data_IF_136834137863
#
_entry.id   IF_136834137863
#
_cell.length_a   1.000
_cell.length_b   1.000
_cell.length_c   1.000
_cell.angle_alpha   90.00
_cell.angle_beta   90.00
_cell.angle_gamma   90.00
#
_symmetry.space_group_name_H-M   'P 1'
#
loop_
_entity.id
_entity.type
_entity.pdbx_description
1 polymer ?
#
# COMPACT_ATOMS: atom_id res chain seq x y z
N UNK A 1 -42.48 33.43 -22.69
CA UNK A 1 -43.45 32.77 -21.87
C UNK A 1 -43.32 31.69 -21.76
N UNK A 2 -43.24 30.31 -20.72
CA UNK A 2 -42.79 30.46 -19.07
C UNK A 2 -41.75 29.54 -18.62
N UNK A 3 -40.95 30.25 -18.12
CA UNK A 3 -39.90 28.85 -17.26
C UNK A 3 -40.75 28.74 -15.65
N UNK A 4 -41.29 26.92 -15.96
CA UNK A 4 -41.99 26.88 -14.91
C UNK A 4 -40.84 26.63 -13.85
N UNK A 5 -41.24 27.18 -12.65
CA UNK A 5 -40.50 27.35 -11.32
C UNK A 5 -40.74 26.31 -10.59
N UNK A 6 -40.13 25.42 -10.50
CA UNK A 6 -40.16 24.11 -9.48
C UNK A 6 -40.13 24.99 -8.37
N UNK A 7 -41.77 24.82 -7.90
CA UNK A 7 -42.17 25.45 -6.38
C UNK A 7 -41.27 24.08 -5.40
N UNK A 8 -40.22 24.70 -4.46
CA UNK A 8 -39.70 23.71 -3.82
C UNK A 8 -40.42 24.15 -2.34
N UNK A 9 -41.59 22.74 -2.32
CA UNK A 9 -42.56 23.32 -1.37
C UNK A 9 -41.64 22.17 -0.17
N UNK A 10 -40.49 22.79 0.27
CA UNK A 10 -40.02 22.38 2.05
C UNK A 10 -40.69 22.45 2.98
N UNK A 11 -40.99 21.55 3.62
CA UNK A 11 -41.55 21.63 4.92
C UNK A 11 -40.76 22.08 5.95
N UNK A 12 -41.43 23.50 6.47
CA UNK A 12 -40.31 23.84 7.34
C UNK A 12 -40.04 23.59 8.59
N UNK A 13 -40.45 22.38 8.69
CA UNK A 13 -40.47 22.02 10.44
C UNK A 13 -39.65 20.76 10.07
N UNK A 14 -39.43 19.88 9.73
CA UNK A 14 -39.06 18.55 9.76
C UNK A 14 -37.20 18.26 9.79
N UNK A 15 -36.40 17.56 10.13
CA UNK A 15 -35.34 17.10 10.21
C UNK A 15 -34.39 17.28 8.18
N UNK A 16 -34.01 18.31 8.43
CA UNK A 16 -33.29 18.14 6.71
C UNK A 16 -32.79 16.93 6.23
N UNK A 17 -33.41 16.84 5.34
CA UNK A 17 -32.96 15.28 4.31
C UNK A 17 -31.76 15.16 3.97
N UNK A 18 -31.17 14.14 4.90
CA UNK A 18 -29.48 13.86 4.39
C UNK A 18 -29.18 13.35 2.94
N UNK A 19 -28.49 14.18 2.30
CA UNK A 19 -27.94 13.95 0.91
C UNK A 19 -27.89 12.65 0.85
N UNK A 20 -27.78 12.39 -0.48
CA UNK A 20 -27.24 11.29 -1.31
C UNK A 20 -26.21 10.42 -0.86
N UNK A 21 -25.20 11.63 -0.43
CA UNK A 21 -23.81 10.84 -0.13
C UNK A 21 -23.61 9.88 1.51
N UNK A 22 -24.81 10.45 2.59
CA UNK A 22 -24.85 10.65 4.01
C UNK A 22 -25.48 9.80 4.06
N UNK A 23 -26.35 9.17 2.45
CA UNK A 23 -27.27 7.53 3.61
C UNK A 23 -26.50 6.65 3.27
N UNK A 24 -26.77 5.82 4.56
CA UNK A 24 -26.24 4.14 4.24
C UNK A 24 -27.01 3.12 3.45
N UNK A 25 -27.13 3.56 2.34
CA UNK A 25 -28.11 2.86 1.03
C UNK A 25 -27.90 1.47 0.81
N UNK A 26 -26.61 1.26 0.97
CA UNK A 26 -26.47 -0.27 0.83
C UNK A 26 -26.48 -0.93 1.98
N UNK A 27 -26.10 -2.38 1.45
CA UNK A 27 -26.71 -3.73 2.51
C UNK A 27 -25.45 -4.42 2.28
N UNK A 28 -24.73 -4.88 3.69
CA UNK A 28 -23.15 -5.88 3.47
C UNK A 28 -23.53 -6.79 4.09
N UNK A 29 -24.07 -8.35 3.49
CA UNK A 29 -23.98 -8.99 4.70
C UNK A 29 -22.91 -9.98 4.97
N UNK A 30 -22.73 -10.45 5.99
CA UNK A 30 -21.44 -10.84 6.20
C UNK A 30 -21.91 -12.58 6.68
N UNK A 31 -21.36 -13.68 6.69
CA UNK A 31 -21.45 -14.71 7.18
C UNK A 31 -20.10 -15.36 8.29
N UNK A 32 -20.33 -15.29 9.91
CA UNK A 32 -19.38 -15.15 10.21
C UNK A 32 -19.19 -16.44 11.15
N UNK A 33 -18.40 -17.53 11.78
CA UNK A 33 -18.01 -18.52 12.60
C UNK A 33 -18.68 -18.02 14.17
N UNK A 34 -18.79 -18.73 14.83
CA UNK A 34 -19.55 -18.34 16.51
C UNK A 34 -18.50 -17.61 17.07
N UNK A 35 -17.62 -17.79 17.00
CA UNK A 35 -16.51 -17.25 17.64
C UNK A 35 -16.26 -15.74 17.30
N UNK A 36 -16.18 -15.07 15.80
CA UNK A 36 -16.16 -14.27 15.21
C UNK A 36 -16.73 -13.25 15.60
N UNK A 37 -18.10 -13.88 15.40
CA UNK A 37 -19.54 -13.01 15.97
C UNK A 37 -19.62 -12.64 17.55
N UNK A 38 -19.06 -13.23 18.30
CA UNK A 38 -19.27 -12.84 19.43
C UNK A 38 -17.87 -11.82 20.13
N UNK A 39 -16.88 -12.13 19.04
CA UNK A 39 -15.89 -10.62 19.07
C UNK A 39 -16.25 -9.94 18.37
N UNK A 40 -17.06 -10.01 17.92
CA UNK A 40 -17.43 -8.19 17.23
C UNK A 40 -18.52 -7.73 18.20
N UNK A 41 -19.27 -9.02 18.82
CA UNK A 41 -20.27 -8.21 19.75
C UNK A 41 -19.75 -7.42 20.95
N UNK A 42 -18.59 -8.23 21.55
CA UNK A 42 -17.54 -8.13 22.40
C UNK A 42 -17.13 -6.56 22.19
N UNK A 43 -16.78 -6.35 20.81
CA UNK A 43 -15.57 -5.25 20.60
C UNK A 43 -16.96 -4.40 20.73
N UNK A 44 -17.99 -4.38 20.23
CA UNK A 44 -19.31 -3.46 19.40
C UNK A 44 -19.23 -2.89 20.97
N UNK A 45 -19.52 -3.94 21.48
CA UNK A 45 -20.11 -3.51 23.25
C UNK A 45 -19.31 -2.48 24.11
N UNK A 46 -18.10 -2.97 24.04
CA UNK A 46 -16.63 -2.08 24.76
C UNK A 46 -16.55 -0.81 24.17
N UNK A 47 -16.90 -0.68 22.94
CA UNK A 47 -16.70 0.68 22.22
C UNK A 47 -18.05 1.22 21.95
N UNK A 48 -19.13 0.82 22.93
CA UNK A 48 -20.38 1.64 23.10
C UNK A 48 -21.36 2.00 21.88
N UNK A 49 -20.86 1.02 20.64
CA UNK A 49 -21.54 1.46 19.31
C UNK A 49 -22.53 -0.14 18.44
N UNK A 50 -23.28 0.44 17.82
CA UNK A 50 -23.16 -0.23 17.25
C UNK A 50 -22.32 -1.77 16.44
N UNK A 51 -22.49 -3.03 16.53
CA UNK A 51 -21.48 -3.82 15.30
C UNK A 51 -21.56 -3.28 13.92
N UNK A 52 -22.28 -2.94 13.46
CA UNK A 52 -22.56 -2.25 11.93
C UNK A 52 -21.44 -1.03 12.07
N UNK A 53 -22.01 -0.08 13.11
CA UNK A 53 -20.76 1.16 13.43
C UNK A 53 -19.53 1.02 13.74
N UNK A 54 -19.44 0.12 14.14
CA UNK A 54 -17.83 -0.60 14.68
C UNK A 54 -17.28 -1.54 13.12
N UNK A 55 -17.74 -1.95 12.41
CA UNK A 55 -17.24 -2.28 10.96
C UNK A 55 -17.36 -1.28 10.25
N UNK A 56 -17.98 -0.10 10.30
CA UNK A 56 -17.65 0.64 9.28
C UNK A 56 -16.55 1.57 9.62
N UNK A 57 -16.36 1.78 11.11
CA UNK A 57 -15.05 2.57 11.92
C UNK A 57 -13.88 1.78 11.81
N UNK A 58 -13.77 0.25 11.42
CA UNK A 58 -13.00 -0.44 11.14
C UNK A 58 -12.81 -0.43 9.87
N UNK A 59 -13.11 -0.47 8.32
CA UNK A 59 -13.46 -0.34 7.38
C UNK A 59 -12.81 0.94 7.12
N UNK A 60 -13.01 2.45 7.56
CA UNK A 60 -11.89 3.57 7.63
C UNK A 60 -10.90 3.83 8.48
N UNK A 61 -10.73 2.90 9.07
CA UNK A 61 -9.52 3.12 9.71
C UNK A 61 -8.33 1.99 9.01
N UNK A 62 -9.08 0.85 8.10
CA UNK A 62 -8.25 -0.25 8.01
C UNK A 62 -7.29 0.30 6.98
N UNK A 63 -5.39 -0.38 7.09
CA UNK A 63 -4.88 0.25 6.14
C UNK A 63 -4.45 -1.49 5.26
N UNK A 64 -5.15 -1.33 4.02
CA UNK A 64 -4.02 -2.46 3.40
C UNK A 64 -3.09 -2.87 3.64
N UNK A 65 -2.24 -3.92 3.92
CA UNK A 65 -0.82 -4.31 3.33
C UNK A 65 -0.92 -4.83 2.00
N UNK A 66 -0.37 -4.22 1.20
CA UNK A 66 -0.36 -4.66 -0.05
C UNK A 66 0.79 -5.90 0.02
N UNK A 67 0.82 -6.49 -1.26
CA UNK A 67 1.84 -7.28 -1.25
C UNK A 67 2.75 -7.00 -2.17
N UNK A 68 3.91 -7.34 -1.73
CA UNK A 68 5.11 -6.50 -2.93
C UNK A 68 4.65 -7.17 -3.88
N UNK A 69 4.60 -5.64 -4.78
CA UNK A 69 4.51 -5.76 -6.18
C UNK A 69 5.39 -6.46 -6.86
N UNK A 70 5.88 -6.63 -8.27
CA UNK A 70 6.55 -6.87 -9.10
C UNK A 70 7.91 -6.30 -8.94
N UNK A 71 7.58 -5.23 -9.15
CA UNK A 71 8.53 -4.11 -9.23
C UNK A 71 9.55 -4.23 -7.26
N UNK A 72 8.93 -4.03 -6.74
CA UNK A 72 9.32 -4.18 -5.24
C UNK A 72 10.04 -5.36 -5.09
N UNK A 73 9.53 -6.60 -5.43
CA UNK A 73 10.05 -8.12 -5.60
C UNK A 73 11.69 -7.58 -6.40
N UNK A 74 11.44 -7.40 -7.58
CA UNK A 74 12.55 -6.73 -8.67
C UNK A 74 13.70 -5.68 -7.68
N UNK A 75 13.64 -4.69 -7.41
CA UNK A 75 14.48 -4.26 -6.28
C UNK A 75 14.71 -4.95 -5.44
N UNK A 76 14.41 -5.99 -4.67
CA UNK A 76 14.68 -6.95 -3.43
C UNK A 76 15.83 -7.77 -4.50
N UNK A 77 15.76 -8.01 -5.67
CA UNK A 77 16.56 -9.46 -6.37
C UNK A 77 17.63 -8.61 -6.83
N UNK A 78 17.86 -7.41 -7.07
CA UNK A 78 18.72 -6.50 -7.46
C UNK A 78 19.88 -6.34 -6.40
N UNK A 79 19.09 -5.60 -5.30
CA UNK A 79 19.51 -5.47 -3.61
C UNK A 79 20.63 -7.03 -3.72
N UNK A 80 19.96 -8.06 -3.58
CA UNK A 80 20.72 -9.31 -3.14
C UNK A 80 21.75 -9.73 -3.93
N UNK A 81 21.92 -9.21 -5.55
CA UNK A 81 22.73 -9.23 -6.53
C UNK A 81 23.91 -8.13 -5.94
N UNK A 82 24.04 -7.31 -5.70
CA UNK A 82 24.43 -6.19 -5.16
C UNK A 82 25.71 -6.44 -3.59
N UNK A 83 24.75 -7.66 -2.75
CA UNK A 83 24.97 -7.50 -1.26
C UNK A 83 25.93 -9.23 -1.91
N UNK A 84 25.82 -9.94 -3.21
CA UNK A 84 26.67 -10.60 -3.36
C UNK A 84 27.85 -10.23 -4.16
N UNK A 85 27.71 -9.33 -4.93
CA UNK A 85 29.18 -8.88 -5.25
C UNK A 85 29.79 -8.45 -4.31
N UNK A 86 29.21 -7.83 -3.05
CA UNK A 86 30.22 -6.91 -2.22
C UNK A 86 30.81 -7.62 -1.10
N UNK A 87 29.65 -9.27 -0.94
CA UNK A 87 31.11 -10.26 -0.47
C UNK A 87 31.87 -10.89 -1.10
N UNK A 88 31.67 -11.07 -2.22
CA UNK A 88 32.65 -11.69 -2.95
C UNK A 88 33.95 -10.61 -3.47
N UNK A 89 33.94 -9.32 -2.91
CA UNK A 89 34.75 -8.34 -3.31
C UNK A 89 35.52 -8.75 -1.76
N UNK A 90 34.89 -8.53 -0.73
CA UNK A 90 35.95 -8.27 0.58
C UNK A 90 36.20 -9.60 0.68
N UNK A 91 36.04 -11.32 0.27
CA UNK A 91 36.80 -12.45 0.27
C UNK A 91 37.93 -12.09 -0.47
N UNK A 92 37.75 -11.63 -2.17
CA UNK A 92 38.74 -11.69 -2.97
C UNK A 92 39.64 -10.63 -2.09
N UNK A 93 39.46 -9.79 -1.66
CA UNK A 93 40.16 -8.98 -0.68
C UNK A 93 41.40 -9.22 0.11
N UNK A 94 40.15 -10.19 1.43
CA UNK A 94 41.11 -11.20 2.19
C UNK A 94 42.11 -12.23 1.74
N UNK A 95 42.19 -12.87 0.64
CA UNK A 95 42.44 -13.12 -0.11
C UNK A 95 43.78 -12.51 -0.74
N UNK A 96 43.50 -11.96 -1.42
CA UNK A 96 44.80 -11.21 -2.64
C UNK A 96 45.16 -9.75 -2.47
N UNK A 97 44.45 -9.55 -1.17
CA UNK A 97 45.13 -7.39 -0.37
C UNK A 97 43.71 -6.80 -1.24
N UNK A 98 43.60 -5.59 -0.54
CA UNK A 98 43.16 -4.24 -1.15
C UNK A 98 43.66 -3.90 -2.34
N UNK A 99 45.04 -3.75 -2.47
CA UNK A 99 45.25 -3.05 -3.67
C UNK A 99 45.17 -3.69 -4.76
N UNK A 100 45.39 -5.05 -4.94
CA UNK A 100 44.92 -5.82 -5.97
C UNK A 100 43.32 -5.70 -6.59
N UNK A 101 42.35 -5.78 -5.59
CA UNK A 101 40.91 -5.81 -5.92
C UNK A 101 40.96 -4.50 -6.34
N UNK A 102 41.51 -3.40 -5.83
CA UNK A 102 40.70 -2.09 -5.91
C UNK A 102 41.44 -2.11 -7.69
N UNK A 103 42.24 -2.41 -7.87
CA UNK A 103 42.80 -1.86 -9.52
C UNK A 103 41.77 -3.24 -10.38
N UNK A 104 41.79 -3.72 -10.55
CA UNK A 104 40.61 -4.96 -11.13
C UNK A 104 39.42 -4.12 -10.97
N UNK A 105 39.18 -3.78 -9.89
CA UNK A 105 37.75 -2.79 -9.88
C UNK A 105 37.41 -1.79 -10.96
N UNK A 106 38.65 -1.13 -10.69
CA UNK A 106 38.79 -0.01 -11.55
C UNK A 106 38.94 -0.03 -12.93
N UNK A 107 39.49 -0.80 -13.37
CA UNK A 107 39.71 -1.93 -14.90
C UNK A 107 38.08 -1.95 -15.08
N UNK A 108 37.42 -2.63 -14.27
CA UNK A 108 35.91 -3.06 -14.63
C UNK A 108 35.03 -2.28 -14.86
N UNK A 109 35.25 -1.33 -13.97
CA UNK A 109 34.47 0.01 -13.97
C UNK A 109 34.38 1.25 -15.32
N UNK A 110 35.96 1.08 -15.99
CA UNK A 110 35.93 1.74 -17.08
C UNK A 110 35.41 1.05 -18.37
N UNK A 111 35.40 -0.37 -18.13
CA UNK A 111 35.10 -1.56 -19.60
C UNK A 111 32.89 -0.93 -19.37
N UNK A 112 32.91 -1.18 -18.28
CA UNK A 112 31.86 -1.13 -18.24
C UNK A 112 31.03 0.34 -18.43
N UNK A 113 31.93 1.50 -18.20
CA UNK A 113 31.41 2.65 -18.70
C UNK A 113 31.60 2.93 -20.50
N UNK A 114 32.80 2.49 -20.93
CA UNK A 114 33.00 2.21 -22.36
C UNK A 114 32.03 1.45 -23.21
N UNK A 115 31.21 0.29 -22.75
CA UNK A 115 30.07 -0.48 -23.29
C UNK A 115 28.78 0.61 -23.06
N UNK A 116 28.66 1.39 -22.27
CA UNK A 116 27.49 2.27 -21.57
C UNK A 116 27.62 3.18 -22.75
N UNK A 117 28.60 3.39 -22.88
CA UNK A 117 28.89 4.92 -24.04
C UNK A 117 28.75 4.41 -25.82
N UNK A 118 28.77 2.76 -25.61
CA UNK A 118 28.47 2.26 -27.06
C UNK A 118 27.01 2.00 -26.86
N UNK A 119 26.24 2.12 -26.03
CA UNK A 119 24.88 1.42 -26.13
C UNK A 119 24.02 2.60 -26.39
N UNK A 120 24.98 3.96 -25.41
CA UNK A 120 23.89 5.42 -25.63
C UNK A 120 23.85 6.15 -26.69
N UNK A 121 25.07 5.83 -27.08
CA UNK A 121 25.66 6.39 -28.52
C UNK A 121 24.62 6.07 -29.69
#
# INVERSE_FOLDING_TARGET
>A
MEQKRKFDRRNKGGRPKKEAADKLKYRLTVKMATSDYYTLKGKARSAGISAGEFLRECMRSCHVKERLTPEHTDYVRKLCGMANNLNQLAHKANAAGFVTVRMECRVLVARIEELLNLILL
#
